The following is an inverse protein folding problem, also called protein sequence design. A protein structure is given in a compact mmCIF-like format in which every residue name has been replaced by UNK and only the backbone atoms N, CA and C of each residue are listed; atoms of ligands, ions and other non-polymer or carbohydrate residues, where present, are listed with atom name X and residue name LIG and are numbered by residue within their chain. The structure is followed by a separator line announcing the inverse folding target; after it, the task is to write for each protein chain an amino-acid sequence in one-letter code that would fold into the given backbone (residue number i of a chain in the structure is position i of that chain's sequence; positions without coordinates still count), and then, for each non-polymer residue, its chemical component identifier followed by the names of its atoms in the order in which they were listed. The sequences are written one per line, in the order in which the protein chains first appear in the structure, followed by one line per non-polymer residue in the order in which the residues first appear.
data_IF_928097819629
#
_entry.id   IF_928097819629
#
_cell.length_a   1.000
_cell.length_b   1.000
_cell.length_c   1.000
_cell.angle_alpha   90.00
_cell.angle_beta   90.00
_cell.angle_gamma   90.00
#
_symmetry.space_group_name_H-M   'P 1'
#
loop_
_entity.id
_entity.type
_entity.pdbx_description
1 polymer ?
#
# COMPACT_ATOMS: atom_id res chain seq x y z
N UNK A 1 -17.59 0.55 39.52
CA UNK A 1 -17.78 1.03 38.07
C UNK A 1 -16.13 1.63 37.42
N UNK A 2 -15.70 0.55 36.80
CA UNK A 2 -14.51 1.18 35.76
C UNK A 2 -14.56 1.52 34.85
N UNK A 3 -13.46 2.80 34.74
CA UNK A 3 -13.78 3.32 33.35
C UNK A 3 -12.69 2.65 32.62
N UNK A 4 -13.05 1.95 31.79
CA UNK A 4 -12.57 1.40 30.68
C UNK A 4 -11.75 2.73 30.14
N UNK A 5 -10.39 2.83 30.26
CA UNK A 5 -9.66 4.00 29.25
C UNK A 5 -9.72 3.24 28.16
N UNK A 6 -10.46 4.14 27.17
CA UNK A 6 -10.61 3.91 25.48
C UNK A 6 -8.84 4.74 25.30
N UNK A 7 -8.32 3.79 24.95
CA UNK A 7 -6.60 4.17 24.83
C UNK A 7 -6.97 4.18 23.39
N UNK A 8 -7.30 5.39 22.47
CA UNK A 8 -6.89 5.68 21.24
C UNK A 8 -5.50 4.98 20.89
N UNK A 9 -5.32 3.67 20.08
CA UNK A 9 -4.35 2.95 19.65
C UNK A 9 -4.10 3.82 18.64
N UNK A 10 -3.35 5.16 18.90
CA UNK A 10 -2.59 5.49 17.65
C UNK A 10 -1.46 4.85 17.20
N UNK A 11 -1.33 4.11 16.38
CA UNK A 11 -0.10 3.64 16.01
C UNK A 11 0.85 4.36 15.84
N UNK A 12 2.13 4.30 15.96
CA UNK A 12 3.06 4.38 15.97
C UNK A 12 3.60 4.43 13.76
N UNK A 13 3.87 5.34 13.62
CA UNK A 13 3.52 5.51 12.34
C UNK A 13 5.27 4.96 11.59
N UNK A 14 5.45 4.38 10.95
CA UNK A 14 6.98 3.36 10.62
C UNK A 14 7.93 4.81 10.24
N UNK A 15 7.16 6.04 9.63
CA UNK A 15 7.65 7.33 10.25
C UNK A 15 6.94 8.55 10.05
N UNK A 16 6.52 9.17 11.30
CA UNK A 16 5.40 9.98 10.91
C UNK A 16 5.84 11.28 9.53
N UNK A 17 7.17 11.22 9.34
CA UNK A 17 7.88 12.57 8.17
C UNK A 17 8.08 11.55 6.62
N UNK A 18 7.63 10.58 6.74
CA UNK A 18 7.21 9.81 5.43
C UNK A 18 6.23 10.58 4.51
N UNK A 19 6.58 10.66 3.16
CA UNK A 19 5.47 11.39 2.34
C UNK A 19 4.07 10.81 1.89
N UNK A 20 3.06 11.67 2.00
CA UNK A 20 1.49 10.81 1.48
C UNK A 20 1.69 11.15 -0.04
N UNK A 21 1.59 10.31 -0.73
CA UNK A 21 0.93 10.39 -2.61
C UNK A 21 -0.38 10.31 -2.59
N UNK A 22 -1.73 10.03 -1.45
CA UNK A 22 -2.83 10.08 -1.73
C UNK A 22 -3.31 11.26 -1.32
N UNK A 23 -4.31 12.11 -1.32
CA UNK A 23 -4.81 13.23 -0.49
C UNK A 23 -6.22 12.24 0.39
N UNK A 24 -6.69 11.17 0.28
CA UNK A 24 -7.33 10.00 0.46
C UNK A 24 -7.12 10.13 2.26
N UNK A 25 -8.05 10.47 3.01
CA UNK A 25 -7.67 10.40 4.88
C UNK A 25 -7.57 8.77 4.94
N UNK A 26 -6.97 8.59 5.84
CA UNK A 26 -6.72 7.00 6.20
C UNK A 26 -7.82 6.98 7.12
N UNK A 27 -8.32 5.69 7.02
CA UNK A 27 -9.08 5.18 7.85
C UNK A 27 -9.33 5.07 9.38
N UNK A 28 -9.96 5.76 10.29
CA UNK A 28 -9.77 5.97 11.99
C UNK A 28 -9.10 4.67 12.60
N UNK A 29 -8.66 3.78 12.16
CA UNK A 29 -8.04 2.87 13.00
C UNK A 29 -7.45 1.66 11.34
N UNK A 30 -6.28 1.16 12.17
CA UNK A 30 -6.03 -0.02 11.52
C UNK A 30 -6.63 -1.30 11.65
N UNK A 31 -6.84 -2.51 10.99
CA UNK A 31 -7.37 -3.51 11.11
C UNK A 31 -6.20 -4.69 11.86
N UNK A 32 -6.54 -4.80 13.04
CA UNK A 32 -5.68 -5.76 14.21
C UNK A 32 -7.16 -6.73 14.38
N UNK A 33 -6.40 -7.98 13.98
CA UNK A 33 -7.61 -9.08 14.77
C UNK A 33 -7.74 -9.67 15.97
N UNK A 34 -8.84 -8.92 16.81
CA UNK A 34 -8.96 -9.31 18.10
C UNK A 34 -8.55 -8.19 18.70
N UNK A 35 -8.17 -7.08 18.53
CA UNK A 35 -8.28 -5.47 19.07
C UNK A 35 -9.29 -4.56 18.07
N UNK A 36 -9.32 -4.65 16.64
CA UNK A 36 -10.32 -3.19 16.24
C UNK A 36 -11.60 -4.24 15.58
N UNK A 37 -12.35 -3.66 15.70
CA UNK A 37 -13.74 -4.24 14.41
C UNK A 37 -13.10 -4.23 13.28
N UNK A 38 -13.83 -5.69 12.60
CA UNK A 38 -13.66 -5.57 11.45
C UNK A 38 -13.67 -5.21 10.05
N UNK A 39 -13.12 -4.15 9.39
CA UNK A 39 -13.35 -3.22 8.10
C UNK A 39 -14.42 -3.24 7.64
N UNK A 40 -14.67 -4.63 7.14
CA UNK A 40 -16.45 -5.02 6.03
C UNK A 40 -17.05 -5.89 7.32
N UNK A 41 -16.78 -6.38 8.23
CA UNK A 41 -17.87 -8.02 8.70
C UNK A 41 -18.33 -7.76 10.56
N UNK A 42 -17.52 -6.36 11.12
CA UNK A 42 -18.60 -5.96 11.95
C UNK A 42 -19.39 -4.32 11.62
N UNK A 43 -20.53 -4.21 12.55
CA UNK A 43 -20.87 -3.10 12.36
C UNK A 43 -20.40 -1.85 12.45
N UNK A 44 -19.28 -1.94 13.42
CA UNK A 44 -18.49 -0.62 13.63
C UNK A 44 -17.20 -0.80 12.84
N UNK A 45 -17.20 -1.44 12.14
CA UNK A 45 -16.12 -1.70 10.86
C UNK A 45 -16.14 -0.05 9.76
N UNK A 46 -14.74 0.36 9.77
CA UNK A 46 -14.69 1.81 8.88
C UNK A 46 -15.28 1.44 7.78
N UNK A 47 -15.25 0.27 7.37
CA UNK A 47 -15.88 0.17 5.80
C UNK A 47 -17.34 -0.82 6.01
N UNK A 48 -18.17 -1.05 6.68
CA UNK A 48 -19.35 -1.75 7.11
C UNK A 48 -20.35 -1.03 6.18
N UNK A 49 -20.88 -2.05 5.64
CA UNK A 49 -22.10 -1.95 4.26
C UNK A 49 -21.82 -0.75 3.55
N UNK A 50 -20.63 -0.58 2.75
CA UNK A 50 -20.03 0.26 2.06
C UNK A 50 -19.70 -0.75 1.39
N UNK A 51 -20.39 -0.19 -0.39
CA UNK A 51 -20.21 -0.94 -1.31
C UNK A 51 -18.70 -1.01 -1.84
N UNK A 52 -18.03 -2.27 -2.21
CA UNK A 52 -16.30 -2.28 -2.52
C UNK A 52 -16.44 -1.26 -3.81
N UNK A 53 -15.51 -0.17 -3.50
CA UNK A 53 -14.97 0.61 -4.81
C UNK A 53 -14.72 -0.36 -6.01
N UNK A 54 -15.03 -0.34 -7.05
CA UNK A 54 -14.17 -1.05 -8.15
C UNK A 54 -13.56 0.53 -8.92
N UNK A 55 -11.84 0.66 -8.80
CA UNK A 55 -11.27 1.68 -9.31
C UNK A 55 -11.64 0.92 -10.79
N UNK A 56 -11.36 2.35 -11.39
CA UNK A 56 -10.76 2.19 -13.22
C UNK A 56 -9.43 1.44 -13.38
N UNK A 57 -9.79 0.87 -14.26
CA UNK A 57 -8.47 0.34 -15.21
C UNK A 57 -7.51 1.24 -15.84
N UNK A 58 -6.71 1.24 -15.77
CA UNK A 58 -5.51 2.36 -15.82
C UNK A 58 -4.04 1.34 -16.74
N UNK A 59 -3.58 1.71 -17.49
CA UNK A 59 -2.27 1.38 -17.99
C UNK A 59 -1.01 1.79 -17.29
N UNK A 60 -0.01 0.68 -17.34
CA UNK A 60 1.36 0.82 -15.74
C UNK A 60 1.44 2.53 -15.78
N UNK A 61 1.79 2.76 -16.87
CA UNK A 61 2.91 4.38 -17.45
C UNK A 61 1.57 5.29 -16.63
N UNK A 62 0.50 5.32 -16.57
CA UNK A 62 -0.46 6.31 -16.43
C UNK A 62 -1.16 5.95 -15.11
N UNK A 63 -0.11 5.36 -13.65
CA UNK A 63 -0.12 5.08 -12.46
C UNK A 63 0.22 6.50 -11.88
N UNK A 64 0.83 7.77 -12.21
CA UNK A 64 0.42 8.62 -11.26
C UNK A 64 -1.44 9.32 -11.38
N UNK A 65 -1.92 8.73 -12.00
CA UNK A 65 -3.38 9.27 -12.51
C UNK A 65 -4.23 8.29 -11.57
N UNK A 66 -3.71 7.35 -10.86
CA UNK A 66 -4.37 6.33 -10.34
C UNK A 66 -4.21 6.30 -8.94
N UNK A 67 -5.28 7.65 -7.95
CA UNK A 67 -5.61 7.45 -6.51
C UNK A 67 -5.99 6.48 -5.84
N UNK A 68 -6.72 5.50 -6.15
CA UNK A 68 -6.67 4.17 -5.43
C UNK A 68 -5.37 3.20 -5.45
N UNK A 69 -4.02 3.83 -6.39
CA UNK A 69 -2.48 2.73 -6.27
C UNK A 69 -1.97 3.32 -5.38
N UNK A 70 -1.60 5.01 -5.82
CA UNK A 70 -1.27 6.00 -4.48
C UNK A 70 -1.26 5.69 -3.32
N UNK A 71 -3.18 6.19 -3.27
CA UNK A 71 -4.04 5.60 -1.81
C UNK A 71 -3.15 4.25 -1.08
N UNK A 72 -3.04 3.07 -1.55
CA UNK A 72 -3.16 1.46 -1.48
C UNK A 72 -1.41 1.56 -1.18
N UNK A 73 -0.78 2.46 -1.71
CA UNK A 73 0.99 2.85 -1.08
C UNK A 73 1.27 3.66 0.40
N UNK A 74 0.19 4.20 0.12
CA UNK A 74 0.37 5.41 1.86
C UNK A 74 0.11 4.43 2.73
N UNK A 75 -1.21 3.33 2.36
CA UNK A 75 -1.71 2.07 3.11
C UNK A 75 -0.89 1.64 3.65
N UNK A 76 0.09 1.14 2.85
CA UNK A 76 1.24 0.28 3.21
C UNK A 76 2.61 0.49 4.02
N UNK A 77 2.93 1.89 3.50
CA UNK A 77 3.80 2.56 4.18
C UNK A 77 3.43 2.86 5.91
N UNK A 78 2.37 3.50 6.18
CA UNK A 78 1.92 3.80 7.13
C UNK A 78 1.32 2.60 7.87
N UNK A 79 1.43 0.99 7.75
CA UNK A 79 0.96 -0.13 8.55
C UNK A 79 -0.37 -0.69 8.22
N UNK A 80 -1.20 0.02 7.94
CA UNK A 80 -2.86 -0.21 7.41
C UNK A 80 -2.47 -1.40 5.93
N UNK A 81 -1.58 -2.65 6.78
CA UNK A 81 -1.65 -3.37 5.72
C UNK A 81 -2.77 -4.43 4.97
N UNK A 82 -3.58 -4.37 6.45
CA UNK A 82 -5.21 -5.03 5.77
C UNK A 82 -5.50 -4.03 5.02
N UNK A 83 -5.60 -3.21 5.04
CA UNK A 83 -6.23 -2.30 4.02
C UNK A 83 -5.93 -2.44 2.66
N UNK A 84 -4.41 -1.92 2.78
CA UNK A 84 -3.61 -2.01 1.71
C UNK A 84 -3.53 -2.91 1.17
N UNK A 85 -4.15 -4.20 1.37
CA UNK A 85 -4.25 -5.29 0.58
C UNK A 85 -5.68 -5.59 -0.32
N UNK A 86 -6.76 -4.99 0.66
CA UNK A 86 -8.53 -4.97 0.44
C UNK A 86 -7.90 -4.02 -1.17
N UNK A 87 -7.13 -2.80 -1.01
CA UNK A 87 -7.41 -2.01 -2.11
C UNK A 87 -6.54 -2.48 -3.02
N UNK A 88 -5.56 -3.13 -2.83
CA UNK A 88 -4.50 -3.55 -3.68
C UNK A 88 -5.34 -5.02 -4.84
N UNK A 89 -6.06 -5.56 -4.09
CA UNK A 89 -7.16 -6.75 -4.06
C UNK A 89 -8.12 -6.50 -5.39
N UNK A 90 -8.41 -5.14 -5.64
CA UNK A 90 -9.49 -4.79 -6.14
C UNK A 90 -8.67 -3.51 -7.33
N UNK A 91 -7.54 -3.61 -7.49
CA UNK A 91 -6.39 -2.88 -8.47
C UNK A 91 -5.87 -4.38 -9.27
N UNK A 92 -6.10 -5.43 -8.38
CA UNK A 92 -5.45 -6.37 -9.53
C UNK A 92 -6.49 -7.33 -9.76
N UNK A 93 -7.73 -7.26 -9.87
CA UNK A 93 -8.65 -7.55 -10.74
C UNK A 93 -8.98 -6.76 -11.84
N UNK A 94 -8.90 -5.81 -11.16
CA UNK A 94 -9.03 -4.77 -12.85
C UNK A 94 -7.79 -4.73 -13.75
N UNK A 95 -6.42 -4.63 -13.11
CA UNK A 95 -5.29 -4.80 -14.06
C UNK A 95 -4.88 -6.40 -15.14
N UNK A 96 -5.69 -7.40 -14.41
CA UNK A 96 -6.02 -8.57 -15.13
C UNK A 96 -4.96 -9.50 -14.52
N UNK A 97 -5.42 -10.80 -13.81
CA UNK A 97 -4.66 -11.27 -12.91
C UNK A 97 -3.43 -12.19 -13.57
N UNK A 98 -3.52 -12.15 -15.15
CA UNK A 98 -2.43 -12.39 -15.95
C UNK A 98 -1.45 -11.95 -16.73
N UNK A 99 -1.20 -10.10 -16.36
CA UNK A 99 -0.49 -9.01 -16.91
C UNK A 99 0.58 -8.71 -16.14
N UNK A 100 1.61 -8.24 -16.37
CA UNK A 100 2.62 -8.03 -15.68
C UNK A 100 2.43 -6.92 -14.48
N UNK A 101 1.06 -6.17 -14.63
CA UNK A 101 0.54 -5.08 -13.97
C UNK A 101 -0.35 -6.04 -12.77
N UNK A 102 -0.70 -7.54 -13.22
CA UNK A 102 -1.19 -8.22 -12.14
C UNK A 102 -0.34 -9.28 -11.60
N UNK A 103 0.32 -9.45 -12.11
CA UNK A 103 2.01 -9.69 -11.20
C UNK A 103 2.45 -9.15 -10.03
N UNK A 104 2.71 -7.76 -10.55
CA UNK A 104 3.07 -6.77 -9.47
C UNK A 104 2.13 -6.92 -8.76
N UNK A 105 0.56 -5.81 -9.06
CA UNK A 105 -0.26 -6.30 -7.51
C UNK A 105 -0.08 -7.28 -6.49
N UNK A 106 -0.24 -8.40 -7.33
CA UNK A 106 0.27 -9.90 -5.97
C UNK A 106 1.02 -9.71 -5.12
N UNK A 107 2.35 -9.25 -6.40
CA UNK A 107 3.41 -9.09 -5.23
C UNK A 107 3.46 -8.15 -4.17
N UNK A 108 2.94 -7.33 -4.12
CA UNK A 108 2.43 -6.04 -2.78
C UNK A 108 1.30 -6.26 -2.18
N UNK A 109 0.45 -7.18 -2.93
CA UNK A 109 -0.44 -8.16 -1.69
C UNK A 109 0.37 -9.06 -1.09
N UNK A 110 0.76 -9.56 -1.27
CA UNK A 110 1.68 -10.54 -0.93
C UNK A 110 2.86 -10.01 0.38
N UNK A 111 3.51 -9.19 0.05
CA UNK A 111 4.09 -8.34 0.94
C UNK A 111 3.34 -7.53 2.04
N UNK A 112 2.31 -7.23 1.24
CA UNK A 112 1.31 -6.63 2.65
C UNK A 112 0.92 -7.36 3.70
N UNK A 113 0.34 -8.56 3.48
CA UNK A 113 -0.25 -9.99 3.95
C UNK A 113 0.56 -10.40 4.85
N UNK A 114 2.26 -10.28 4.36
CA UNK A 114 3.40 -11.12 4.68
C UNK A 114 3.71 -9.92 6.36
N UNK A 115 3.83 -8.70 6.20
CA UNK A 115 4.02 -7.88 7.44
C UNK A 115 2.76 -8.40 8.06
N UNK A 116 1.82 -8.28 7.79
CA UNK A 116 0.00 -8.56 8.71
C UNK A 116 0.13 -9.67 9.45
N UNK A 117 0.98 -10.68 9.13
CA UNK A 117 1.33 -11.90 9.52
C UNK A 117 2.20 -11.80 10.34
N UNK A 118 3.28 -10.98 10.19
CA UNK A 118 4.70 -10.75 11.28
C UNK A 118 3.91 -10.05 12.39
N UNK A 119 3.70 -8.97 12.23
CA UNK A 119 2.94 -8.39 13.15
C UNK A 119 2.00 -8.89 14.21
N UNK A 120 1.46 -10.07 13.80
CA UNK A 120 0.62 -11.03 14.45
C UNK A 120 1.29 -11.78 15.20
N UNK A 121 2.38 -11.90 15.16
CA UNK A 121 3.60 -12.96 15.93
C UNK A 121 3.50 -14.36 14.93
N UNK A 122 3.48 -14.59 13.32
CA UNK A 122 2.87 -15.79 12.91
C UNK A 122 3.91 -15.64 12.13
N UNK A 123 5.22 -16.15 12.76
CA UNK A 123 6.56 -15.56 11.50
C UNK A 123 6.47 -16.79 10.27
N UNK A 124 6.65 -18.21 10.68
CA UNK A 124 6.29 -19.00 9.62
C UNK A 124 5.64 -18.19 8.39
N UNK A 125 4.38 -18.36 8.91
CA UNK A 125 3.10 -17.77 7.89
C UNK A 125 3.78 -16.32 7.08
N UNK A 126 3.90 -15.50 7.90
CA UNK A 126 4.65 -14.40 7.16
C UNK A 126 5.90 -14.28 6.32
N UNK A 127 7.14 -15.40 6.31
CA UNK A 127 8.14 -15.46 5.84
C UNK A 127 7.49 -16.27 4.32
N UNK A 128 6.61 -16.86 4.95
CA UNK A 128 5.83 -17.78 3.23
C UNK A 128 5.64 -16.83 2.49
N UNK A 129 5.29 -15.74 2.69
CA UNK A 129 4.12 -14.77 1.97
C UNK A 129 5.06 -13.91 1.32
N UNK A 130 6.10 -13.53 2.09
CA UNK A 130 7.27 -12.86 1.92
C UNK A 130 8.43 -13.56 0.77
N UNK A 131 8.40 -14.77 0.35
CA UNK A 131 8.83 -15.12 -0.41
C UNK A 131 8.26 -15.37 -1.57
N UNK A 132 6.95 -15.58 -1.40
CA UNK A 132 6.47 -15.42 -2.59
C UNK A 132 5.92 -14.09 -3.16
N UNK A 133 5.94 -13.21 -2.78
CA UNK A 133 5.68 -11.85 -3.36
C UNK A 133 7.28 -11.79 -3.64
N UNK A 134 8.14 -12.25 -3.13
CA UNK A 134 9.60 -11.61 -3.48
C UNK A 134 10.02 -12.23 -4.81
N UNK A 135 9.28 -13.85 -5.34
CA UNK A 135 9.08 -14.41 -6.60
C UNK A 135 8.28 -14.22 -7.46
N UNK A 136 7.44 -13.49 -7.02
CA UNK A 136 6.75 -12.50 -8.43
C UNK A 136 7.14 -11.53 -9.00
N UNK A 137 8.50 -10.41 -7.56
CA UNK A 137 9.17 -8.78 -7.96
C UNK A 137 10.21 -9.67 -9.07
N UNK A 138 10.86 -11.07 -9.51
CA UNK A 138 12.11 -10.89 -9.73
C UNK A 138 11.41 -11.21 -11.45
N UNK A 139 9.63 -11.66 -11.36
CA UNK A 139 9.22 -10.96 -13.16
C UNK A 139 8.93 -10.04 -13.22
N UNK A 140 8.96 -8.58 -12.36
CA UNK A 140 8.46 -7.27 -12.70
C UNK A 140 9.85 -6.73 -13.39
N UNK A 141 9.74 -5.94 -14.34
CA UNK A 141 11.06 -4.78 -14.44
C UNK A 141 11.56 -4.41 -13.31
N UNK A 142 12.66 -3.98 -13.27
CA UNK A 142 13.78 -3.42 -11.58
C UNK A 142 12.91 -2.11 -11.61
N UNK A 143 12.36 -1.28 -12.66
CA UNK A 143 11.85 0.16 -12.43
C UNK A 143 10.12 -0.54 -12.98
N UNK A 144 8.65 -0.11 -11.81
CA UNK A 144 7.55 -0.22 -12.47
C UNK A 144 6.65 0.42 -11.64
N UNK A 145 6.30 1.15 -12.23
CA UNK A 145 5.14 2.06 -11.88
C UNK A 145 5.10 3.19 -10.65
N UNK A 146 6.62 3.41 -10.91
CA UNK A 146 7.10 4.32 -10.18
C UNK A 146 7.78 3.90 -9.22
N UNK A 147 7.99 3.02 -8.54
CA UNK A 147 8.92 1.74 -7.68
C UNK A 147 10.00 1.35 -8.05
N UNK A 148 10.98 1.37 -7.29
CA UNK A 148 12.24 0.68 -7.96
C UNK A 148 12.16 -0.58 -7.43
N UNK A 149 11.87 -1.72 -8.14
CA UNK A 149 11.54 -2.88 -7.49
C UNK A 149 12.62 -3.54 -7.28
N UNK A 150 13.71 -3.32 -7.67
CA UNK A 150 15.35 -3.72 -7.41
C UNK A 150 15.22 -3.60 -5.64
N UNK A 151 15.13 -2.32 -5.79
CA UNK A 151 15.31 -1.99 -4.12
C UNK A 151 14.59 -2.54 -3.65
N UNK A 152 13.39 -2.57 -3.69
CA UNK A 152 12.09 -2.63 -2.68
C UNK A 152 12.59 -4.09 -2.27
N UNK A 153 12.82 -5.18 -3.43
CA UNK A 153 12.95 -6.11 -3.42
C UNK A 153 14.31 -6.36 -2.32
N UNK A 154 15.35 -5.83 -2.09
CA UNK A 154 16.10 -6.01 -1.11
C UNK A 154 16.10 -5.44 0.29
N UNK A 155 15.04 -4.43 0.19
CA UNK A 155 14.61 -4.22 1.52
C UNK A 155 13.36 -5.01 1.93
N UNK A 156 12.87 -5.92 1.44
CA UNK A 156 11.66 -6.44 2.10
C UNK A 156 12.70 -7.94 2.34
N UNK A 157 13.42 -8.44 1.76
CA UNK A 157 14.38 -9.40 1.74
C UNK A 157 15.33 -8.95 3.41
N UNK A 158 16.05 -8.17 3.38
CA UNK A 158 16.54 -7.15 4.36
C UNK A 158 15.80 -7.81 5.87
N UNK A 159 14.57 -6.92 5.90
CA UNK A 159 13.44 -6.70 6.79
C UNK A 159 13.05 -8.33 7.13
N UNK A 160 12.89 -9.27 6.54
CA UNK A 160 12.54 -10.90 6.91
C UNK A 160 13.69 -11.82 7.42
N UNK A 161 14.84 -11.43 6.79
CA UNK A 161 16.34 -11.94 7.21
C UNK A 161 16.67 -11.33 8.49
N UNK A 162 16.27 -10.61 8.71
CA UNK A 162 16.60 -9.42 10.12
C UNK A 162 17.73 -8.48 10.20
N UNK A 163 18.33 -8.64 8.46
CA UNK A 163 19.18 -7.37 8.89
C UNK A 163 18.90 -5.83 8.93
N UNK A 164 17.28 -5.97 8.23
CA UNK A 164 16.90 -4.41 8.35
C UNK A 164 15.70 -4.48 10.34
N UNK A 165 15.88 -3.52 10.72
CA UNK A 165 14.61 -3.10 11.82
C UNK A 165 13.46 -3.18 11.63
N UNK A 166 13.37 -2.47 10.48
CA UNK A 166 11.93 -1.50 10.47
C UNK A 166 11.44 -2.40 8.79
N UNK A 167 10.26 -2.47 8.43
CA UNK A 167 9.48 -3.04 7.11
C UNK A 167 10.29 -2.37 5.81
N UNK A 168 10.26 -2.44 4.83
CA UNK A 168 10.41 -1.46 3.72
C UNK A 168 9.29 -0.68 3.22
N UNK A 169 9.54 0.37 2.92
CA UNK A 169 8.77 1.68 2.56
C UNK A 169 9.14 1.75 1.07
N UNK A 170 7.70 2.14 0.64
CA UNK A 170 7.40 2.20 -0.88
C UNK A 170 8.07 3.66 -1.33
N UNK A 171 8.90 3.95 -2.20
CA UNK A 171 9.00 5.33 -2.34
C UNK A 171 8.43 4.97 -3.72
N UNK A 172 7.75 6.31 -4.56
CA UNK A 172 7.20 6.86 -6.01
C UNK A 172 8.18 7.41 -6.06
N UNK A 173 8.61 7.23 -7.14
CA UNK A 173 9.23 8.40 -8.50
C UNK A 173 8.15 8.96 -9.17
N UNK A 174 7.75 9.98 -8.22
CA UNK A 174 6.57 11.18 -8.94
C UNK A 174 7.36 11.86 -10.02
N UNK A 175 6.64 12.03 -11.30
CA UNK A 175 6.71 11.97 -12.39
C UNK A 175 7.26 13.77 -11.92
N UNK A 176 8.37 14.87 -12.09
CA UNK A 176 8.51 15.78 -12.19
C UNK A 176 6.96 16.75 -12.66
N UNK A 177 6.54 17.67 -11.91
CA UNK A 177 5.21 18.60 -12.31
C UNK A 177 5.76 18.80 -13.85
N UNK A 178 4.97 18.61 -14.63
CA UNK A 178 5.36 19.78 -15.95
C UNK A 178 4.56 20.78 -15.31
N UNK A 179 6.20 21.32 -15.70
CA UNK A 179 6.50 23.16 -15.69
C UNK A 179 5.33 23.45 -16.56
N UNK A 180 4.09 24.31 -15.74
CA UNK A 180 3.13 24.45 -16.51
C UNK A 180 3.54 25.87 -17.40
N UNK A 181 3.87 25.29 -18.43
CA UNK A 181 4.05 26.28 -19.66
C UNK A 181 3.33 27.58 -19.42
N UNK A 182 3.26 28.57 -19.30
CA UNK A 182 2.44 30.27 -18.93
C UNK A 182 2.60 30.44 -20.30
N UNK A 183 1.40 30.25 -21.16
CA UNK A 183 1.43 31.11 -22.50
C UNK A 183 2.14 32.17 -22.80
N UNK A 184 2.95 32.26 -23.37
CA UNK A 184 3.46 33.70 -23.72
C UNK A 184 2.76 34.46 -23.99
N UNK A 185 2.96 35.68 -22.80
CA UNK A 185 2.65 36.60 -23.11
C UNK A 185 2.08 38.06 -23.95
N UNK A 186 0.50 37.69 -24.80
CA UNK A 186 0.70 38.67 -26.18
C UNK A 186 1.45 40.09 -25.68
N UNK A 187 2.09 40.15 -26.68
CA UNK A 187 2.36 42.18 -26.46
C UNK A 187 0.66 42.13 -26.67
N UNK A 188 0.61 43.34 -25.56
CA UNK A 188 -0.10 44.56 -25.78
C UNK A 188 -0.22 45.41 -26.97
N UNK A 189 -1.10 45.14 -27.58
CA UNK A 189 -1.07 46.32 -28.83
C UNK A 189 -1.82 47.40 -28.10
#
# INVERSE_FOLDING_TARGET
MLMHESGTYEPSLLSADWPRYSHQPFPCYRFVPGSTPHPRRDPRGHSYGSAEATPPAFSPDAWPDSEAYRYGIDLYNFAYWWECHDTFESLWHMAGTKTQQGNFFQALIQIAAANFKRALGASASAEKLARYGLTRFSHVPPHYMGVDVEALTQDVRDYFVGSRQQPAQIQLALPADPVREMPPSQPRQ
#
